data_IF_149226181431
#
_entry.id   IF_149226181431
#
_cell.length_a   1.000
_cell.length_b   1.000
_cell.length_c   1.000
_cell.angle_alpha   90.00
_cell.angle_beta   90.00
_cell.angle_gamma   90.00
#
_symmetry.space_group_name_H-M   'P 1'
#
loop_
_entity.id
_entity.type
_entity.pdbx_description
1 polymer ?
#
# COMPACT_ATOMS: atom_id res chain seq x y z
N UNK A 1 21.79 48.08 27.68
CA UNK A 1 22.28 47.02 26.80
C UNK A 1 21.70 45.44 27.57
N UNK A 2 21.09 45.37 28.72
CA UNK A 2 20.61 44.14 29.30
C UNK A 2 19.34 44.06 28.75
N UNK A 3 18.18 44.91 28.67
CA UNK A 3 17.06 44.75 27.73
C UNK A 3 16.74 44.46 25.92
N UNK A 4 17.72 44.45 26.16
CA UNK A 4 18.00 44.27 24.02
C UNK A 4 18.48 42.78 24.30
N UNK A 5 19.25 42.04 24.64
CA UNK A 5 19.11 40.53 24.87
C UNK A 5 18.02 40.11 25.24
N UNK A 6 17.22 40.27 26.05
CA UNK A 6 15.83 39.62 26.67
C UNK A 6 14.84 39.75 25.78
N UNK A 7 14.99 40.73 24.66
CA UNK A 7 13.78 41.10 23.84
C UNK A 7 13.99 39.62 22.49
N UNK A 8 15.62 39.80 22.06
CA UNK A 8 16.01 38.78 21.16
C UNK A 8 15.58 37.40 22.21
N UNK A 9 16.25 37.14 23.04
CA UNK A 9 15.64 35.68 23.26
C UNK A 9 13.92 35.41 23.73
N UNK A 10 13.28 36.60 23.88
CA UNK A 10 11.70 36.46 23.63
C UNK A 10 11.43 36.18 22.16
N UNK A 11 11.80 36.51 21.24
CA UNK A 11 11.79 36.81 20.33
C UNK A 11 12.01 35.42 19.33
N UNK A 12 13.37 34.69 19.69
CA UNK A 12 14.03 33.32 19.20
C UNK A 12 12.86 32.34 20.48
N UNK A 13 12.21 32.48 20.95
CA UNK A 13 11.52 31.56 22.16
C UNK A 13 10.19 31.39 21.39
N UNK A 14 9.58 32.82 20.64
CA UNK A 14 8.41 32.62 19.95
C UNK A 14 8.40 31.58 18.58
N UNK A 15 9.84 32.13 17.66
CA UNK A 15 9.81 31.43 16.44
C UNK A 15 9.91 29.92 16.69
N UNK A 16 10.76 29.50 17.85
CA UNK A 16 10.67 28.19 17.99
C UNK A 16 9.34 26.98 18.13
N UNK A 17 8.77 27.81 19.17
CA UNK A 17 6.89 27.38 18.96
C UNK A 17 6.20 27.61 17.59
N UNK A 18 6.41 28.38 16.95
CA UNK A 18 5.90 28.82 15.29
C UNK A 18 6.30 27.61 14.49
N UNK A 19 7.58 27.52 14.52
CA UNK A 19 8.34 26.61 13.95
C UNK A 19 7.78 24.68 13.88
N UNK A 20 7.53 24.29 15.54
CA UNK A 20 7.37 23.12 15.69
C UNK A 20 5.96 23.24 15.39
N UNK A 21 5.38 24.02 15.08
CA UNK A 21 3.07 23.86 14.78
C UNK A 21 3.58 23.91 13.19
N UNK A 22 4.42 24.45 12.87
CA UNK A 22 4.29 24.43 11.49
C UNK A 22 4.85 22.75 10.66
N UNK A 23 6.01 22.66 11.18
CA UNK A 23 6.38 21.26 10.79
C UNK A 23 5.11 19.82 11.77
N UNK A 24 4.55 20.50 12.74
CA UNK A 24 3.36 19.51 13.01
C UNK A 24 2.31 19.26 12.25
N UNK A 25 1.49 20.67 11.38
CA UNK A 25 0.55 20.73 10.60
C UNK A 25 1.31 20.10 8.89
N UNK A 26 2.54 20.22 8.94
CA UNK A 26 3.16 19.51 7.74
C UNK A 26 3.18 18.00 7.56
N UNK A 27 3.31 17.31 8.82
CA UNK A 27 3.18 16.20 8.91
C UNK A 27 1.98 15.37 8.81
N UNK A 28 0.73 16.30 9.19
CA UNK A 28 -0.53 15.87 9.45
C UNK A 28 -1.53 15.86 7.83
N UNK A 29 -0.41 17.16 7.19
CA UNK A 29 -1.30 17.11 5.83
C UNK A 29 -0.76 16.30 4.77
N UNK A 30 0.71 15.29 5.17
CA UNK A 30 0.81 14.60 4.07
C UNK A 30 0.31 12.67 4.55
N UNK A 31 -0.09 12.83 5.97
CA UNK A 31 -0.77 11.38 6.37
C UNK A 31 -2.55 11.57 5.76
N UNK A 32 -3.13 13.15 5.40
CA UNK A 32 -4.65 13.03 5.02
C UNK A 32 -4.16 12.94 3.38
N UNK A 33 -2.89 13.09 2.72
CA UNK A 33 -3.11 13.08 1.01
C UNK A 33 -2.09 12.13 0.85
N UNK A 34 -1.89 10.92 1.19
CA UNK A 34 -1.40 9.66 0.95
C UNK A 34 -2.18 8.98 0.14
N UNK A 35 -2.00 9.44 -1.18
CA UNK A 35 -2.45 8.41 -2.11
C UNK A 35 -1.17 7.65 -2.53
N UNK A 36 -1.07 6.37 -2.53
CA UNK A 36 -0.48 5.59 -2.69
C UNK A 36 -0.05 5.44 -4.12
N UNK A 37 1.29 6.28 -4.68
CA UNK A 37 1.63 6.02 -5.72
C UNK A 37 2.59 4.79 -5.79
N UNK A 38 2.75 4.04 -6.63
CA UNK A 38 3.44 3.03 -7.16
C UNK A 38 4.75 3.44 -7.71
N UNK A 39 6.11 3.50 -7.13
CA UNK A 39 7.49 3.57 -7.46
C UNK A 39 7.95 2.72 -7.42
N UNK A 40 8.23 1.16 -6.23
CA UNK A 40 8.68 0.14 -6.26
C UNK A 40 7.69 -1.35 -5.81
N UNK A 41 8.41 -2.05 -5.87
CA UNK A 41 7.72 -3.10 -5.45
C UNK A 41 6.69 -3.40 -4.36
N UNK A 42 8.02 -2.56 -3.04
CA UNK A 42 7.10 -2.81 -2.06
C UNK A 42 6.21 -1.52 -1.59
N UNK A 43 6.01 -0.55 -2.59
CA UNK A 43 4.74 0.04 -2.17
C UNK A 43 3.67 -0.85 -2.82
N UNK A 44 3.72 -1.53 -3.81
CA UNK A 44 2.70 -2.12 -4.21
C UNK A 44 2.56 -3.03 -3.30
N UNK A 45 2.68 -3.70 -2.38
CA UNK A 45 2.98 -5.07 -1.42
C UNK A 45 2.08 -4.23 -0.11
N UNK A 46 2.79 -2.62 -0.13
CA UNK A 46 2.31 -1.99 1.25
C UNK A 46 0.78 -1.99 1.00
N UNK A 47 0.38 -1.69 -0.64
CA UNK A 47 -0.87 -1.12 -1.13
C UNK A 47 -2.27 -2.35 -0.28
N UNK A 48 -1.50 -3.86 -1.02
CA UNK A 48 -2.63 -4.56 -0.47
C UNK A 48 -2.08 -5.18 0.60
N UNK A 49 -1.00 -5.51 1.13
CA UNK A 49 -1.02 -5.88 2.88
C UNK A 49 -2.29 -5.19 3.79
N UNK A 50 -2.95 -6.19 4.36
CA UNK A 50 -3.74 -6.27 5.45
C UNK A 50 -5.61 -6.00 4.69
N UNK A 51 -5.47 -5.98 3.15
CA UNK A 51 -6.43 -5.75 2.51
C UNK A 51 -7.34 -7.61 2.08
N UNK A 52 -8.46 -7.48 2.13
CA UNK A 52 -9.57 -8.84 1.64
C UNK A 52 -10.00 -8.42 0.36
N UNK A 53 -9.77 -8.37 -0.64
CA UNK A 53 -10.81 -7.94 -1.92
C UNK A 53 -11.43 -9.78 -1.93
N UNK A 54 -12.83 -8.75 -2.31
CA UNK A 54 -13.99 -10.04 -2.37
C UNK A 54 -14.68 -10.60 -3.65
N UNK A 55 -14.85 -11.53 -4.61
CA UNK A 55 -15.65 -11.52 -5.75
C UNK A 55 -17.46 -11.31 -5.42
N UNK A 56 -17.67 -10.96 -6.71
CA UNK A 56 -19.16 -9.99 -6.63
C UNK A 56 -20.49 -10.31 -5.97
N UNK A 57 -19.90 -11.89 -6.05
CA UNK A 57 -20.65 -12.44 -5.23
C UNK A 57 -20.48 -13.13 -3.54
N UNK A 58 -18.97 -12.24 -3.51
CA UNK A 58 -18.15 -12.91 -2.19
C UNK A 58 -18.31 -14.31 -1.88
N UNK A 59 -18.01 -15.16 -3.02
CA UNK A 59 -17.96 -16.44 -2.27
C UNK A 59 -16.61 -16.56 -2.27
N UNK A 60 -15.69 -15.61 -3.01
CA UNK A 60 -14.02 -15.61 -2.89
C UNK A 60 -13.78 -14.78 -2.24
N UNK A 61 -12.31 -14.77 -1.15
CA UNK A 61 -11.92 -14.19 -0.65
C UNK A 61 -10.09 -14.02 -1.56
N UNK A 62 -9.64 -12.60 -1.89
CA UNK A 62 -8.18 -12.80 -2.44
C UNK A 62 -7.47 -11.81 -1.20
N UNK A 63 -6.17 -12.57 -1.36
CA UNK A 63 -5.35 -11.70 -0.40
C UNK A 63 -3.83 -11.77 -1.10
N UNK A 64 -3.44 -10.92 -0.85
CA UNK A 64 -1.60 -10.73 -1.25
C UNK A 64 -1.03 -10.52 0.20
N UNK A 65 -0.44 -11.49 0.17
CA UNK A 65 0.47 -11.24 1.93
C UNK A 65 2.08 -12.43 2.06
N UNK A 66 2.00 -11.85 2.69
CA UNK A 66 3.58 -12.74 3.19
C UNK A 66 3.03 -14.36 3.98
N UNK A 67 3.66 -15.05 3.28
CA UNK A 67 3.41 -16.64 3.43
C UNK A 67 4.17 -17.24 4.74
N UNK A 68 4.29 -16.99 5.56
CA UNK A 68 5.39 -17.97 6.65
C UNK A 68 5.32 -19.30 6.37
N UNK A 69 4.45 -19.86 5.73
CA UNK A 69 4.58 -21.71 5.52
C UNK A 69 5.68 -21.68 4.07
N UNK A 70 5.28 -20.41 3.30
CA UNK A 70 6.36 -20.39 2.21
C UNK A 70 7.91 -20.01 2.17
N UNK A 71 7.81 -18.83 3.59
CA UNK A 71 8.61 -17.95 3.32
C UNK A 71 9.03 -16.91 2.41
N UNK A 72 7.98 -16.09 1.72
CA UNK A 72 7.86 -15.44 1.05
C UNK A 72 6.35 -14.95 0.25
N UNK A 73 5.84 -13.78 -0.17
CA UNK A 73 4.48 -13.29 -1.03
C UNK A 73 4.16 -14.21 -1.50
N UNK A 74 2.83 -14.13 -1.42
CA UNK A 74 1.68 -15.33 -1.93
C UNK A 74 0.53 -14.66 -2.35
N UNK A 75 -0.06 -15.17 -3.48
CA UNK A 75 -1.82 -15.27 -3.63
C UNK A 75 -2.36 -16.39 -2.66
N UNK A 76 -3.12 -15.83 -2.08
CA UNK A 76 -4.28 -16.56 -0.72
C UNK A 76 -5.64 -16.24 -1.18
N UNK A 77 -6.21 -17.82 -1.49
CA UNK A 77 -7.47 -17.76 -2.15
C UNK A 77 -8.57 -18.66 -1.22
N UNK A 78 -9.54 -17.87 -0.20
CA UNK A 78 -9.86 -18.37 0.72
C UNK A 78 -9.64 -19.07 1.96
N UNK A 79 -8.27 -18.37 2.42
CA UNK A 79 -7.16 -18.92 3.09
C UNK A 79 -6.39 -19.52 2.87
N UNK A 80 -6.20 -20.30 1.90
CA UNK A 80 -5.25 -21.21 1.34
C UNK A 80 -4.47 -20.04 0.44
N UNK A 81 -3.11 -20.26 0.71
CA UNK A 81 -2.03 -19.68 -0.83
C UNK A 81 -2.06 -20.81 -1.71
N UNK A 82 -1.95 -19.90 -3.00
CA UNK A 82 -2.25 -20.83 -4.15
C UNK A 82 -1.48 -20.47 -4.92
N UNK A 83 -0.60 -19.44 -5.25
CA UNK A 83 0.25 -18.89 -6.09
C UNK A 83 1.73 -18.80 -5.28
N UNK A 84 2.73 -18.44 -5.41
CA UNK A 84 4.15 -17.81 -5.03
C UNK A 84 4.73 -17.10 -5.67
N UNK A 85 6.49 -16.87 -5.62
CA UNK A 85 7.39 -16.56 -6.54
C UNK A 85 6.44 -15.05 -6.73
N UNK A 86 5.55 -14.08 -6.50
CA UNK A 86 5.34 -13.38 -7.16
C UNK A 86 6.14 -12.29 -7.78
N UNK A 87 6.04 -11.88 -9.16
CA UNK A 87 6.43 -11.10 -10.23
C UNK A 87 5.85 -9.53 -10.14
N UNK A 88 6.34 -8.63 -9.90
CA UNK A 88 5.56 -6.97 -9.70
C UNK A 88 6.30 -6.36 -11.19
N UNK A 89 5.09 -6.22 -12.32
CA UNK A 89 5.66 -5.10 -12.87
C UNK A 89 4.39 -3.77 -12.69
N UNK A 90 5.00 -2.62 -12.52
CA UNK A 90 4.50 -1.70 -12.45
C UNK A 90 4.23 -0.32 -13.65
N UNK A 91 3.19 -0.36 -13.47
CA UNK A 91 2.58 -0.07 -15.30
C UNK A 91 2.37 1.72 -15.54
N UNK A 92 2.09 2.02 -14.23
CA UNK A 92 2.02 3.63 -13.65
C UNK A 92 2.22 3.71 -12.68
N UNK A 93 1.62 4.88 -12.06
CA UNK A 93 1.68 5.01 -10.50
C UNK A 93 0.66 4.52 -9.66
N UNK A 94 -0.41 4.48 -10.43
CA UNK A 94 -1.88 3.47 -9.79
C UNK A 94 -2.27 2.35 -10.87
N UNK A 95 -1.48 1.73 -10.98
CA UNK A 95 -1.25 0.39 -11.75
C UNK A 95 -0.35 -0.45 -11.99
N UNK A 96 -0.81 -1.92 -11.82
CA UNK A 96 0.88 -3.01 -11.74
C UNK A 96 0.05 -4.02 -11.98
N UNK A 97 0.64 -5.18 -12.61
CA UNK A 97 0.48 -6.39 -12.46
C UNK A 97 1.37 -7.72 -11.76
N UNK A 98 0.76 -8.08 -10.93
CA UNK A 98 1.22 -9.61 -10.16
C UNK A 98 0.92 -10.41 -11.02
N UNK A 99 2.31 -11.17 -11.11
CA UNK A 99 2.15 -12.36 -11.76
C UNK A 99 2.47 -13.28 -10.36
N UNK A 100 2.09 -14.70 -10.43
CA UNK A 100 2.33 -15.30 -9.29
C UNK A 100 2.36 -17.52 -9.66
N UNK A 101 2.85 -18.18 -9.68
CA UNK A 101 3.40 -19.24 -10.22
C UNK A 101 2.65 -20.55 -9.01
N UNK A 102 1.63 -21.26 -9.70
CA UNK A 102 0.74 -22.20 -8.63
C UNK A 102 1.38 -23.11 -8.42
N UNK A 103 0.81 -23.41 -7.25
CA UNK A 103 1.48 -24.49 -6.29
C UNK A 103 1.29 -25.74 -7.03
N UNK A 104 -0.06 -25.58 -7.80
CA UNK A 104 -0.45 -27.05 -7.98
C UNK A 104 -0.42 -27.99 -9.22
N UNK A 105 0.34 -26.24 -9.76
CA UNK A 105 0.22 -26.47 -11.52
C UNK A 105 1.76 -25.96 -11.68
N UNK A 106 2.76 -26.31 -12.16
CA UNK A 106 4.25 -25.81 -12.01
C UNK A 106 3.85 -24.86 -13.59
N UNK A 107 3.20 -25.08 -15.11
CA UNK A 107 3.04 -23.91 -15.99
C UNK A 107 2.00 -22.94 -15.88
N UNK A 108 1.34 -23.37 -14.28
CA UNK A 108 0.42 -22.19 -14.12
C UNK A 108 0.63 -21.12 -13.74
N UNK A 109 0.17 -20.10 -14.54
CA UNK A 109 0.70 -18.23 -13.81
C UNK A 109 -1.25 -17.90 -13.88
N UNK A 110 -0.78 -17.23 -12.11
CA UNK A 110 -2.13 -16.31 -12.31
C UNK A 110 -1.45 -15.12 -12.65
N UNK A 111 -2.08 -13.90 -13.50
CA UNK A 111 -1.99 -12.92 -13.42
C UNK A 111 -2.77 -12.00 -12.64
N UNK A 112 -2.63 -10.79 -12.01
CA UNK A 112 -3.92 -9.90 -11.04
C UNK A 112 -3.38 -8.45 -11.32
N UNK A 113 -4.26 -8.17 -11.80
CA UNK A 113 -3.91 -6.40 -12.21
C UNK A 113 -4.36 -5.40 -11.32
N UNK A 114 -3.60 -4.78 -10.57
CA UNK A 114 -4.05 -3.82 -9.39
C UNK A 114 -4.03 -2.24 -9.75
N UNK A 115 -5.36 -1.88 -9.24
CA UNK A 115 -5.42 -0.38 -9.74
C UNK A 115 -6.04 0.17 -8.37
N UNK A 116 -5.08 1.47 -7.92
CA UNK A 116 -5.64 1.73 -6.91
C UNK A 116 -7.02 3.08 -7.11
N UNK A 117 -7.29 2.95 -8.13
CA UNK A 117 -8.18 4.21 -8.39
C UNK A 117 -9.68 3.29 -7.94
N UNK A 118 -9.86 2.26 -8.47
CA UNK A 118 -10.98 1.17 -7.96
C UNK A 118 -11.03 0.63 -6.79
N UNK A 119 -10.10 0.38 -5.88
CA UNK A 119 -9.85 -0.46 -4.67
C UNK A 119 -10.19 -1.61 -5.43
N UNK A 120 -9.97 -2.26 -6.68
CA UNK A 120 -10.25 -3.60 -6.99
C UNK A 120 -8.89 -4.38 -8.11
N UNK A 121 -8.87 -5.52 -7.53
CA UNK A 121 -8.24 -6.65 -8.53
C UNK A 121 -8.63 -7.29 -9.61
N UNK A 122 -7.71 -7.02 -10.67
CA UNK A 122 -8.88 -7.90 -12.30
C UNK A 122 -8.06 -9.26 -12.30
N UNK A 123 -8.35 -10.04 -12.69
CA UNK A 123 -8.32 -11.76 -12.90
C UNK A 123 -8.94 -11.78 -14.59
N UNK A 124 -8.24 -12.27 -15.52
CA UNK A 124 -9.17 -12.30 -16.77
C UNK A 124 -10.82 -12.53 -16.46
N UNK A 125 -10.90 -10.85 -16.70
CA UNK A 125 -12.06 -10.29 -16.29
C UNK A 125 -13.07 -10.57 -15.59
N UNK A 126 -12.81 -11.30 -14.28
CA UNK A 126 -13.37 -11.30 -12.93
C UNK A 126 -12.65 -9.61 -12.23
N UNK A 127 -13.53 -9.64 -11.15
CA UNK A 127 -13.16 -8.19 -10.41
C UNK A 127 -13.59 -8.72 -8.85
N UNK A 128 -12.32 -8.07 -8.05
CA UNK A 128 -12.44 -8.48 -6.73
C UNK A 128 -12.40 -7.33 -6.00
N UNK A 129 -13.05 -7.43 -5.26
CA UNK A 129 -13.14 -5.50 -4.96
C UNK A 129 -12.97 -5.76 -3.18
N UNK A 130 -12.66 -4.47 -2.22
CA UNK A 130 -12.64 -4.16 -1.62
C UNK A 130 -14.07 -3.91 -0.63
N UNK A 131 -14.60 -4.69 0.18
CA UNK A 131 -15.84 -4.62 0.46
C UNK A 131 -16.16 -3.07 1.30
N UNK A 132 -17.12 -2.69 0.95
CA UNK A 132 -17.08 -1.44 1.50
C UNK A 132 -18.62 -1.28 2.62
#
# INVERSE_FOLDING_TARGET
MRTFNRQINLYFRRMKKFYALLICCFCFAQIGSAQTNFESESDVLAFLEGKTFYSTDQTVKVKIGYSSTLNTYGIILNGSTTHFNLEILILSPTKAIITGESLSNPDGKMKIRVNTTTDCLENEGSYYCIKK
#
